data_IF_128730408141
#
_entry.id   IF_128730408141
#
_cell.length_a   1.000
_cell.length_b   1.000
_cell.length_c   1.000
_cell.angle_alpha   90.00
_cell.angle_beta   90.00
_cell.angle_gamma   90.00
#
_symmetry.space_group_name_H-M   'P 1'
#
loop_
_entity.id
_entity.type
_entity.pdbx_description
1 polymer ?
#
# COMPACT_ATOMS: atom_id res chain seq x y z
N UNK A 1 -4.62 -30.10 -25.53
CA UNK A 1 -4.34 -29.05 -26.66
C UNK A 1 -4.60 -27.94 -26.02
N UNK A 2 -3.76 -27.24 -26.21
CA UNK A 2 -3.18 -26.07 -25.81
C UNK A 2 -3.51 -24.75 -24.61
N UNK A 3 -3.22 -25.14 -23.58
CA UNK A 3 -2.66 -23.66 -22.75
C UNK A 3 -2.88 -22.56 -23.40
N UNK A 4 -2.93 -22.22 -24.09
CA UNK A 4 -2.98 -21.04 -25.04
C UNK A 4 -3.48 -19.85 -23.32
N UNK A 5 -3.05 -19.74 -22.61
CA UNK A 5 -2.80 -18.11 -21.93
C UNK A 5 -3.31 -17.08 -22.82
N UNK A 6 -4.41 -16.96 -22.49
CA UNK A 6 -5.03 -15.80 -23.28
C UNK A 6 -3.54 -14.31 -23.08
N UNK A 7 -2.95 -13.93 -24.22
CA UNK A 7 -2.25 -13.15 -24.12
C UNK A 7 -2.78 -11.15 -23.64
N UNK A 8 -3.45 -11.63 -22.22
CA UNK A 8 -3.82 -10.12 -22.07
C UNK A 8 -2.53 -8.72 -22.40
N UNK A 9 -2.55 -8.05 -22.64
CA UNK A 9 -1.75 -6.76 -22.93
C UNK A 9 -0.92 -6.69 -21.40
N UNK A 10 0.20 -6.79 -21.48
CA UNK A 10 0.87 -6.49 -19.90
C UNK A 10 0.56 -5.01 -19.96
N UNK A 11 0.26 -4.10 -19.33
CA UNK A 11 0.50 -2.72 -18.78
C UNK A 11 1.62 -3.36 -17.94
N UNK A 12 3.01 -2.29 -18.58
CA UNK A 12 3.85 -2.45 -17.82
C UNK A 12 4.45 -1.43 -16.95
N UNK A 13 4.38 -1.20 -15.68
CA UNK A 13 4.45 -0.24 -14.60
C UNK A 13 5.88 0.81 -15.04
N UNK A 14 5.98 1.80 -15.74
CA UNK A 14 6.61 2.74 -16.23
C UNK A 14 7.65 3.73 -15.33
N UNK A 15 7.22 3.42 -13.89
CA UNK A 15 7.91 4.44 -12.84
C UNK A 15 8.00 3.89 -11.71
N UNK A 16 8.79 4.44 -10.63
CA UNK A 16 8.81 3.92 -9.16
C UNK A 16 7.98 5.10 -8.07
N UNK A 17 7.23 4.52 -7.50
CA UNK A 17 6.28 5.47 -6.57
C UNK A 17 7.38 5.80 -5.41
N UNK A 18 7.82 7.02 -4.68
CA UNK A 18 8.63 6.79 -3.56
C UNK A 18 7.34 7.71 -2.90
N UNK A 19 7.34 7.65 -1.12
CA UNK A 19 6.74 7.89 -0.47
C UNK A 19 7.54 8.37 0.69
N UNK A 20 7.64 9.45 1.87
CA UNK A 20 8.52 9.96 2.13
C UNK A 20 7.61 11.00 3.48
N UNK A 21 7.77 10.97 4.84
CA UNK A 21 7.40 11.98 5.60
C UNK A 21 8.48 12.50 6.57
N UNK A 22 8.34 13.94 6.81
CA UNK A 22 9.20 14.47 7.47
C UNK A 22 10.04 14.16 8.52
N UNK A 23 8.29 13.88 9.51
CA UNK A 23 8.46 13.52 10.87
C UNK A 23 8.82 12.23 11.46
N UNK A 24 7.91 11.38 10.76
CA UNK A 24 7.86 9.87 11.28
C UNK A 24 8.03 8.52 10.09
N UNK A 25 8.50 7.43 10.59
CA UNK A 25 8.46 6.17 9.34
C UNK A 25 7.11 5.67 9.21
N UNK A 26 6.73 5.69 10.67
CA UNK A 26 5.01 5.30 10.40
C UNK A 26 4.21 6.21 9.96
N UNK A 27 3.75 7.48 9.17
CA UNK A 27 3.09 7.83 8.66
C UNK A 27 3.77 7.66 7.15
N UNK A 28 5.46 7.16 6.46
CA UNK A 28 5.32 7.07 5.67
C UNK A 28 4.98 5.57 5.29
N UNK A 29 5.18 4.43 6.16
CA UNK A 29 4.55 3.19 5.70
C UNK A 29 3.36 2.66 5.35
N UNK A 30 1.93 3.94 5.89
CA UNK A 30 0.64 4.20 5.87
C UNK A 30 0.48 4.84 4.67
N UNK A 31 1.64 5.74 4.25
CA UNK A 31 0.97 6.32 3.05
C UNK A 31 1.37 5.19 1.83
N UNK A 32 2.43 4.76 2.12
CA UNK A 32 2.81 3.54 0.88
C UNK A 32 1.98 2.55 1.32
N UNK A 33 1.67 2.05 2.10
CA UNK A 33 0.16 0.72 2.25
C UNK A 33 -0.92 1.01 1.22
N UNK A 34 -1.55 2.70 1.56
CA UNK A 34 -2.41 3.35 0.63
C UNK A 34 -2.31 3.02 -1.20
N UNK A 35 -1.47 3.59 -1.21
CA UNK A 35 -0.77 3.62 -2.82
C UNK A 35 -0.50 2.40 -3.36
N UNK A 36 0.19 1.47 -1.92
CA UNK A 36 0.33 -0.24 -2.61
C UNK A 36 -1.39 -0.36 -2.81
N UNK A 37 -2.14 -0.76 -2.31
CA UNK A 37 -3.32 -0.98 -2.47
C UNK A 37 -3.85 -1.04 -3.64
N UNK A 38 -4.50 0.37 -3.35
CA UNK A 38 -4.72 1.49 -4.94
C UNK A 38 -3.90 0.45 -6.47
N UNK A 39 -2.63 0.26 -6.46
CA UNK A 39 -1.55 -0.14 -7.49
C UNK A 39 -1.56 -1.54 -7.56
N UNK A 40 -2.24 -2.40 -6.23
CA UNK A 40 -2.57 -3.76 -6.12
C UNK A 40 -3.85 -4.38 -7.33
N UNK A 41 -4.98 -3.11 -6.51
CA UNK A 41 -6.26 -3.58 -7.47
C UNK A 41 -5.42 -3.52 -8.67
N UNK A 42 -5.52 -2.27 -9.43
CA UNK A 42 -5.15 -2.49 -10.64
C UNK A 42 -4.05 -3.49 -11.28
N UNK A 43 -3.72 -3.83 -10.82
CA UNK A 43 -2.62 -5.06 -11.07
C UNK A 43 -3.23 -6.04 -11.29
N UNK A 44 -3.83 -6.61 -10.52
CA UNK A 44 -5.00 -7.87 -10.34
C UNK A 44 -5.93 -7.81 -11.09
N UNK A 45 -6.44 -6.20 -11.55
CA UNK A 45 -7.72 -6.32 -12.73
C UNK A 45 -6.57 -6.06 -13.81
N UNK A 46 -5.66 -6.17 -14.41
CA UNK A 46 -4.99 -6.16 -14.98
C UNK A 46 -4.90 -7.60 -15.71
N UNK A 47 -4.57 -8.26 -14.61
CA UNK A 47 -4.11 -9.78 -14.78
C UNK A 47 -5.36 -10.84 -14.65
N UNK A 48 -6.28 -10.00 -15.04
CA UNK A 48 -7.88 -10.59 -15.15
C UNK A 48 -7.89 -11.80 -13.53
N UNK A 49 -6.99 -11.37 -12.42
CA UNK A 49 -7.30 -11.96 -11.89
C UNK A 49 -8.60 -11.19 -10.63
N UNK A 50 -8.79 -10.19 -10.82
CA UNK A 50 -9.71 -9.53 -10.31
C UNK A 50 -11.02 -8.47 -10.89
N UNK A 51 -12.23 -8.30 -10.53
CA UNK A 51 -13.05 -7.79 -11.71
C UNK A 51 -13.32 -6.44 -11.20
N UNK A 52 -12.56 -5.75 -10.58
CA UNK A 52 -12.12 -4.37 -10.02
C UNK A 52 -10.80 -3.54 -9.92
N UNK A 53 -10.77 -2.60 -10.30
CA UNK A 53 -9.73 -2.23 -10.17
C UNK A 53 -9.23 -1.63 -9.04
N UNK A 54 -10.10 -1.37 -7.96
CA UNK A 54 -10.04 -1.07 -6.22
C UNK A 54 -10.36 -2.50 -6.03
N UNK A 55 -9.58 -2.62 -4.68
CA UNK A 55 -9.93 -3.80 -3.72
C UNK A 55 -10.75 -3.16 -2.56
N UNK A 56 -11.83 -3.87 -1.92
CA UNK A 56 -12.46 -3.39 -0.79
C UNK A 56 -12.08 -3.38 0.65
N UNK A 57 -11.96 -2.26 0.97
CA UNK A 57 -11.50 -2.08 2.42
C UNK A 57 -11.87 -3.46 3.34
N UNK A 58 -12.74 -4.18 3.14
CA UNK A 58 -12.61 -5.17 3.87
C UNK A 58 -12.56 -6.48 3.53
N UNK A 59 -11.80 -6.62 2.55
CA UNK A 59 -10.97 -7.94 1.33
C UNK A 59 -10.32 -8.27 2.55
N UNK A 60 -10.16 -9.59 3.25
CA UNK A 60 -8.76 -10.22 4.12
C UNK A 60 -7.49 -9.97 2.53
N UNK A 61 -7.48 -10.06 1.51
CA UNK A 61 -6.18 -9.44 1.35
C UNK A 61 -5.59 -7.98 1.89
N UNK A 62 -6.59 -7.36 2.17
CA UNK A 62 -6.03 -6.24 2.86
C UNK A 62 -5.05 -6.12 4.04
N UNK A 63 -5.62 -6.42 4.41
CA UNK A 63 -5.26 -7.16 6.35
C UNK A 63 -3.97 -7.61 6.01
N UNK A 64 -3.75 -8.87 4.70
CA UNK A 64 -2.30 -9.67 4.50
C UNK A 64 -1.61 -8.56 3.78
N UNK A 65 -2.16 -7.42 3.11
CA UNK A 65 -1.07 -6.12 2.43
C UNK A 65 -0.57 -5.76 3.59
N UNK A 66 -1.78 -5.46 5.02
CA UNK A 66 -1.25 -4.09 6.02
C UNK A 66 -0.21 -5.14 6.78
N UNK A 67 -0.52 -6.16 7.16
CA UNK A 67 0.90 -7.14 7.56
C UNK A 67 2.23 -6.95 6.83
N UNK A 68 2.18 -7.16 5.85
CA UNK A 68 3.43 -7.14 4.85
C UNK A 68 4.00 -5.34 4.89
N UNK A 69 3.31 -4.25 4.67
CA UNK A 69 3.28 -2.96 5.19
C UNK A 69 4.19 -2.88 6.32
N UNK A 70 3.18 -3.11 7.74
CA UNK A 70 3.72 -3.28 8.68
C UNK A 70 5.49 -4.05 8.86
N UNK A 71 5.48 -4.94 8.68
CA UNK A 71 6.95 -5.88 8.81
C UNK A 71 7.83 -5.42 8.17
N UNK A 72 7.75 -4.65 6.67
CA UNK A 72 8.58 -3.75 6.22
C UNK A 72 8.99 -2.18 7.10
N UNK A 73 8.23 -1.90 7.31
CA UNK A 73 8.12 -0.36 8.25
C UNK A 73 8.87 -0.88 9.56
N UNK A 74 8.80 -1.82 10.36
CA UNK A 74 9.43 -2.35 11.16
C UNK A 74 11.04 -2.38 10.73
N UNK A 75 10.99 -3.68 9.78
CA UNK A 75 12.18 -3.61 9.08
C UNK A 75 13.60 -2.53 8.96
N UNK A 76 12.90 -1.30 8.58
CA UNK A 76 13.38 -0.40 7.96
C UNK A 76 13.68 0.47 9.71
N UNK A 77 12.59 0.32 10.38
CA UNK A 77 13.02 1.79 11.55
C UNK A 77 13.86 0.59 12.44
N UNK A 78 14.26 -0.65 12.25
CA UNK A 78 15.53 -0.76 13.32
C UNK A 78 16.52 -0.89 12.67
N UNK A 79 16.57 -0.35 10.67
CA UNK A 79 18.20 0.24 10.43
C UNK A 79 18.28 1.81 10.73
N UNK A 80 16.89 2.71 10.63
CA UNK A 80 17.08 3.96 10.93
C UNK A 80 17.05 4.39 12.43
N UNK A 81 17.22 3.76 13.22
CA UNK A 81 16.81 4.03 14.65
C UNK A 81 17.25 3.24 15.59
N UNK A 82 17.61 2.03 15.24
CA UNK A 82 18.14 0.43 16.10
C UNK A 82 16.91 0.15 16.87
N UNK A 83 15.63 0.33 16.33
CA UNK A 83 14.56 -0.22 17.59
C UNK A 83 13.35 -0.34 16.30
N UNK A 84 12.59 -1.05 16.47
CA UNK A 84 10.83 -1.13 15.59
C UNK A 84 10.62 -0.28 15.11
N UNK A 85 9.57 0.14 14.74
CA UNK A 85 8.80 1.20 14.28
C UNK A 85 7.69 0.94 15.71
N UNK A 86 8.28 2.32 16.13
CA UNK A 86 7.05 2.33 17.87
C UNK A 86 5.79 2.47 17.16
N UNK A 87 5.21 1.53 17.63
CA UNK A 87 3.44 1.27 17.86
C UNK A 87 3.20 1.36 18.57
N UNK A 88 3.44 3.29 19.47
CA UNK A 88 2.61 4.07 20.07
C UNK A 88 1.07 4.65 19.45
N UNK A 89 0.16 3.40 19.13
CA UNK A 89 -1.14 4.40 18.53
C UNK A 89 -1.02 5.85 18.40
N UNK A 90 -1.20 6.20 16.90
CA UNK A 90 -1.39 6.86 16.32
C UNK A 90 -2.53 6.50 15.48
N UNK A 91 -3.86 5.61 15.87
CA UNK A 91 -5.00 5.62 15.54
C UNK A 91 -5.87 7.11 15.50
N UNK A 92 -4.86 7.62 14.30
CA UNK A 92 -5.97 8.61 13.73
C UNK A 92 -6.42 7.54 12.10
N UNK A 93 -7.92 7.81 12.72
CA UNK A 93 -8.90 7.20 12.05
C UNK A 93 -8.98 8.45 10.84
N UNK A 94 -8.81 8.75 10.01
CA UNK A 94 -8.78 9.45 9.03
C UNK A 94 -9.58 8.87 7.76
N UNK A 95 -10.55 8.38 7.75
CA UNK A 95 -11.80 7.93 6.61
C UNK A 95 -12.03 9.77 6.68
N UNK A 96 -11.87 9.87 4.91
CA UNK A 96 -12.24 11.19 4.53
C UNK A 96 -12.44 11.47 3.27
N UNK A 97 -13.51 10.85 2.28
CA UNK A 97 -13.84 11.48 1.03
C UNK A 97 -13.08 11.59 -0.03
N UNK A 98 -12.60 11.06 -1.31
CA UNK A 98 -12.09 11.28 -2.67
C UNK A 98 -11.61 13.10 -2.37
N UNK A 99 -10.19 12.81 -2.58
CA UNK A 99 -9.50 13.83 -3.44
C UNK A 99 -8.73 14.81 -2.29
N UNK A 100 -7.43 14.61 -2.17
CA UNK A 100 -6.51 15.08 -2.06
C UNK A 100 -6.17 15.15 0.12
N UNK A 101 -5.32 14.24 0.37
CA UNK A 101 -5.09 14.53 2.20
C UNK A 101 -3.85 15.21 2.07
N UNK A 102 -4.43 16.54 2.82
CA UNK A 102 -3.30 17.31 4.08
C UNK A 102 -3.44 16.62 5.24
N UNK A 103 -2.56 16.62 6.01
CA UNK A 103 -2.33 16.72 7.49
C UNK A 103 -1.27 17.51 7.90
N UNK A 104 -1.73 19.19 8.28
CA UNK A 104 -0.44 19.22 9.48
C UNK A 104 -1.01 19.66 10.11
N UNK A 105 -0.09 18.26 11.25
CA UNK A 105 0.27 19.53 12.95
C UNK A 105 1.13 18.33 13.57
N UNK A 106 1.70 19.94 13.84
CA UNK A 106 3.02 19.75 14.87
C UNK A 106 3.54 18.63 15.84
#
# INVERSE_FOLDING_TARGET
>A
TECAAKLVPLLLQKGVLRTNCIDCLDRTNVAQFSYGLAALGRQLHALGLAEAHKIELHDPLVDDLMDFYERMGDTLAIQYGGSTAHNKVCLVILAYSGNVFYIFHY
#
